data_IF_208118573966
#
_entry.id   IF_208118573966
#
_cell.length_a   1.000
_cell.length_b   1.000
_cell.length_c   1.000
_cell.angle_alpha   90.00
_cell.angle_beta   90.00
_cell.angle_gamma   90.00
#
_symmetry.space_group_name_H-M   'P 1'
#
loop_
_entity.id
_entity.type
_entity.pdbx_description
1 polymer ?
#
# COMPACT_ATOMS: atom_id res chain seq x y z
N UNK A 1 10.95 4.21 45.53
CA UNK A 1 10.29 5.23 46.15
C UNK A 1 9.21 5.36 44.48
N UNK A 2 9.94 6.40 43.57
CA UNK A 2 9.30 6.63 42.77
C UNK A 2 8.52 5.98 41.44
N UNK A 3 9.50 4.75 40.80
CA UNK A 3 8.51 3.62 40.57
C UNK A 3 7.34 2.93 40.90
N UNK A 4 7.71 2.30 42.47
CA UNK A 4 6.88 2.33 43.52
C UNK A 4 5.83 2.65 43.22
N UNK A 5 5.61 4.18 43.21
CA UNK A 5 4.42 4.71 42.91
C UNK A 5 4.11 4.72 41.96
N UNK A 6 4.49 5.02 40.71
CA UNK A 6 3.97 4.98 39.62
C UNK A 6 3.29 3.26 39.40
N UNK A 7 4.14 1.93 39.50
CA UNK A 7 3.80 0.24 39.84
C UNK A 7 2.52 0.67 40.90
N UNK A 8 2.07 1.49 41.45
CA UNK A 8 1.01 1.29 42.36
C UNK A 8 1.64 0.36 43.92
N UNK A 9 2.38 0.08 43.72
CA UNK A 9 3.35 -1.02 45.18
C UNK A 9 3.51 -0.51 45.85
N UNK A 10 2.63 0.50 46.43
CA UNK A 10 2.79 0.83 47.81
C UNK A 10 1.54 0.67 49.15
N UNK A 11 1.71 0.40 50.27
CA UNK A 11 0.61 0.53 51.16
C UNK A 11 0.13 2.16 51.86
N UNK A 12 -1.36 2.40 50.94
CA UNK A 12 -1.80 3.88 51.06
C UNK A 12 -2.61 3.53 52.74
N UNK A 13 -2.20 2.76 53.33
CA UNK A 13 -2.37 3.03 55.17
C UNK A 13 -0.81 3.49 55.54
N UNK A 14 0.07 3.85 54.91
CA UNK A 14 0.97 4.81 55.30
C UNK A 14 1.26 5.82 54.98
N UNK A 15 0.43 6.39 53.99
CA UNK A 15 0.22 7.55 53.38
C UNK A 15 -0.72 8.35 54.00
N UNK A 16 -1.93 7.53 54.79
CA UNK A 16 -2.95 8.24 55.51
C UNK A 16 -2.82 8.28 56.53
N UNK A 17 -2.13 7.83 57.51
CA UNK A 17 -1.43 7.62 58.96
C UNK A 17 -0.20 9.39 59.43
N UNK A 18 0.28 9.29 58.27
CA UNK A 18 0.94 10.82 58.00
C UNK A 18 0.25 11.95 58.01
N UNK A 19 -0.62 12.23 57.44
CA UNK A 19 -1.42 13.28 57.17
C UNK A 19 -3.18 12.42 56.57
N UNK A 20 -4.56 12.55 56.81
CA UNK A 20 -5.16 11.65 56.52
C UNK A 20 -5.98 12.94 55.47
N UNK A 21 -5.81 13.96 55.04
CA UNK A 21 -6.29 14.99 54.21
C UNK A 21 -5.05 15.21 53.19
N UNK A 22 -3.81 15.33 53.48
CA UNK A 22 -3.21 15.57 52.36
C UNK A 22 -2.53 14.30 51.27
N UNK A 23 -2.23 13.07 52.31
CA UNK A 23 -2.15 12.21 51.76
C UNK A 23 -2.57 11.42 50.22
N UNK A 24 -3.61 11.23 50.70
CA UNK A 24 -5.22 10.96 49.55
C UNK A 24 -5.08 11.94 48.34
N UNK A 25 -5.06 13.36 48.59
CA UNK A 25 -5.41 14.42 47.71
C UNK A 25 -3.85 13.90 47.01
N UNK A 26 -3.09 14.69 46.86
CA UNK A 26 -1.59 14.23 46.08
C UNK A 26 -1.35 13.06 45.13
N UNK A 27 -1.98 11.53 46.15
CA UNK A 27 -1.98 10.22 44.97
C UNK A 27 -3.05 10.35 44.05
N UNK A 28 -4.52 10.90 44.45
CA UNK A 28 -4.98 11.40 43.25
C UNK A 28 -5.16 12.00 42.27
N UNK A 29 -4.19 13.51 43.11
CA UNK A 29 -3.79 13.96 41.29
C UNK A 29 -2.20 13.56 40.72
N UNK A 30 -1.60 12.83 41.46
CA UNK A 30 -0.51 11.98 40.74
C UNK A 30 -0.77 10.91 40.00
N UNK A 31 -2.10 10.07 40.07
CA UNK A 31 -2.30 8.93 39.22
C UNK A 31 -3.00 9.93 37.97
N UNK A 32 -4.20 11.11 38.57
CA UNK A 32 -4.68 11.79 37.69
C UNK A 32 -3.58 12.07 36.19
N UNK A 33 -2.54 13.45 36.82
CA UNK A 33 -1.73 13.62 36.20
C UNK A 33 -0.40 12.91 35.25
N UNK A 34 -0.15 11.78 35.89
CA UNK A 34 0.17 10.28 34.89
C UNK A 34 -0.33 9.69 34.07
N UNK A 35 -1.56 9.56 34.21
CA UNK A 35 -3.02 8.68 33.12
C UNK A 35 -3.20 9.57 32.35
N UNK A 36 -3.15 11.32 33.06
CA UNK A 36 -3.53 12.12 31.73
C UNK A 36 -2.69 12.84 30.82
N UNK A 37 -1.71 13.17 31.53
CA UNK A 37 -0.62 13.72 30.45
C UNK A 37 0.33 12.39 30.23
N UNK A 38 1.07 11.19 30.56
CA UNK A 38 1.51 10.45 30.17
C UNK A 38 0.95 9.69 28.96
N UNK A 39 -0.95 9.17 29.68
CA UNK A 39 -1.53 8.92 28.01
C UNK A 39 -1.97 9.66 27.32
N UNK A 40 -2.05 10.95 27.41
CA UNK A 40 -2.13 12.00 26.40
C UNK A 40 -1.22 11.64 25.27
N UNK A 41 0.34 12.49 26.01
CA UNK A 41 1.22 12.23 25.06
C UNK A 41 1.76 11.13 23.95
N UNK A 42 2.06 9.66 24.64
CA UNK A 42 1.92 8.40 24.29
C UNK A 42 1.06 7.94 23.37
N UNK A 43 -0.33 8.55 23.72
CA UNK A 43 -1.00 8.19 22.46
C UNK A 43 -0.94 8.79 21.03
N UNK A 44 -0.44 10.20 21.47
CA UNK A 44 0.03 11.43 20.31
C UNK A 44 1.16 10.50 19.12
N UNK A 45 1.95 10.28 20.39
CA UNK A 45 3.42 9.72 19.31
C UNK A 45 3.08 8.53 18.61
N UNK A 46 2.48 7.48 19.60
CA UNK A 46 1.99 6.24 18.79
C UNK A 46 0.89 6.68 17.54
N UNK A 47 0.12 7.45 17.59
CA UNK A 47 -0.51 7.69 16.54
C UNK A 47 0.20 8.74 15.13
N UNK A 48 1.40 9.68 15.70
CA UNK A 48 1.99 10.12 14.75
C UNK A 48 2.86 9.46 14.33
N UNK A 49 3.03 8.02 14.76
CA UNK A 49 4.05 6.67 14.57
C UNK A 49 3.32 6.27 13.46
N UNK A 50 1.91 5.56 13.71
CA UNK A 50 0.83 4.73 12.75
C UNK A 50 0.97 5.64 12.00
N UNK A 51 0.54 6.88 12.13
CA UNK A 51 0.29 8.07 10.66
C UNK A 51 1.29 7.83 9.59
N UNK A 52 2.87 8.19 10.26
CA UNK A 52 4.14 7.97 9.80
C UNK A 52 4.09 6.60 8.66
N UNK A 53 4.28 5.75 9.24
CA UNK A 53 4.52 4.67 8.79
C UNK A 53 2.99 4.21 7.28
N UNK A 54 1.66 4.25 7.74
CA UNK A 54 0.67 4.45 6.87
C UNK A 54 0.90 5.18 5.53
N UNK A 55 1.43 6.51 5.83
CA UNK A 55 1.71 7.52 4.48
C UNK A 55 2.76 6.89 4.09
N UNK A 56 3.77 6.25 4.48
CA UNK A 56 5.48 5.71 3.83
C UNK A 56 4.60 4.64 2.89
N UNK A 57 4.00 4.06 3.87
CA UNK A 57 3.06 2.45 2.74
C UNK A 57 2.47 2.71 1.94
N UNK A 58 1.67 3.88 2.35
CA UNK A 58 0.40 4.50 1.16
C UNK A 58 1.15 5.15 -0.34
N UNK A 59 2.13 5.57 -0.05
CA UNK A 59 3.12 6.06 -0.86
C UNK A 59 3.52 5.16 -2.01
N UNK A 60 4.17 4.63 -1.12
CA UNK A 60 4.86 3.04 -1.86
C UNK A 60 3.87 2.11 -2.42
N UNK A 61 3.02 1.60 -2.19
CA UNK A 61 1.85 1.05 -2.85
C UNK A 61 1.44 2.02 -3.79
N UNK A 62 1.05 3.58 -3.48
CA UNK A 62 0.77 3.86 -5.02
C UNK A 62 1.78 3.70 -5.92
N UNK A 63 3.11 3.91 -5.71
CA UNK A 63 4.08 3.85 -6.58
C UNK A 63 4.20 2.24 -7.47
N UNK A 64 4.15 1.00 -6.41
CA UNK A 64 4.03 -0.37 -7.27
C UNK A 64 2.99 -0.10 -7.61
N UNK A 65 1.59 0.31 -7.07
CA UNK A 65 0.18 -0.16 -7.97
C UNK A 65 0.03 0.99 -9.66
N UNK A 66 1.40 1.83 -9.66
CA UNK A 66 1.27 2.60 -11.20
C UNK A 66 2.09 2.01 -11.55
N UNK A 67 3.21 1.52 -11.57
CA UNK A 67 4.46 0.35 -11.92
C UNK A 67 3.43 -0.94 -12.18
N UNK A 68 2.60 -1.36 -11.49
CA UNK A 68 1.96 -2.63 -12.35
C UNK A 68 0.81 -2.18 -12.98
N UNK A 69 0.02 -1.50 -13.02
CA UNK A 69 -0.71 -0.45 -13.99
C UNK A 69 -0.26 -0.80 -15.42
N UNK A 70 1.10 0.05 -15.43
CA UNK A 70 2.10 0.30 -16.47
C UNK A 70 2.86 -0.56 -17.04
N UNK A 71 3.30 -1.71 -16.42
CA UNK A 71 3.76 -3.41 -16.84
C UNK A 71 2.06 -3.60 -17.34
N UNK A 72 1.21 -4.15 -16.72
CA UNK A 72 -0.02 -4.42 -17.34
C UNK A 72 -0.60 -3.89 -18.41
N UNK A 73 -0.42 -2.59 -18.60
CA UNK A 73 -0.44 -1.86 -20.09
C UNK A 73 0.33 -2.00 -21.15
N UNK A 74 1.48 -2.26 -20.72
CA UNK A 74 2.84 -2.51 -21.56
C UNK A 74 2.37 -4.11 -21.91
N UNK A 75 2.08 -4.99 -21.48
CA UNK A 75 2.28 -6.26 -21.56
C UNK A 75 0.81 -6.58 -22.71
N UNK A 76 0.18 -6.00 -22.08
CA UNK A 76 -1.51 -5.90 -22.80
C UNK A 76 -1.06 -5.21 -24.54
N UNK A 77 -0.49 -4.42 -24.65
CA UNK A 77 -0.42 -3.57 -25.59
C UNK A 77 0.99 -5.12 -26.79
N UNK A 78 1.47 -5.41 -26.00
CA UNK A 78 2.22 -6.58 -26.67
C UNK A 78 1.38 -7.52 -27.22
N UNK A 79 0.49 -8.07 -26.23
CA UNK A 79 -0.67 -9.27 -26.81
C UNK A 79 -1.32 -8.84 -27.87
N UNK A 80 -1.63 -7.61 -27.96
CA UNK A 80 -2.74 -6.84 -28.96
C UNK A 80 -1.65 -6.97 -30.33
N UNK A 81 -0.62 -6.25 -30.16
CA UNK A 81 0.11 -6.27 -31.48
C UNK A 81 0.51 -7.44 -31.83
N UNK A 82 0.80 -8.60 -31.28
CA UNK A 82 1.06 -9.87 -31.60
C UNK A 82 0.09 -10.57 -32.22
N UNK A 83 -0.85 -10.40 -31.45
CA UNK A 83 -2.58 -10.64 -32.20
C UNK A 83 -2.79 -10.16 -33.83
N UNK A 84 -2.62 -9.08 -33.81
CA UNK A 84 -2.70 -8.55 -34.94
C UNK A 84 -2.05 -8.86 -36.35
N UNK A 85 -0.76 -9.24 -35.64
CA UNK A 85 0.24 -9.34 -36.21
C UNK A 85 0.04 -11.35 -37.34
N UNK A 86 -0.48 -11.99 -36.31
CA UNK A 86 -0.93 -13.15 -36.70
C UNK A 86 -1.98 -13.17 -37.42
N UNK A 87 -3.11 -12.28 -37.20
CA UNK A 87 -4.35 -12.36 -38.08
C UNK A 87 -3.87 -12.20 -39.76
N UNK A 88 -3.21 -10.74 -39.10
CA UNK A 88 -2.54 -10.06 -40.99
C UNK A 88 -1.61 -11.21 -41.51
N UNK A 89 -0.88 -11.84 -40.96
CA UNK A 89 -0.43 -13.03 -41.65
C UNK A 89 -0.73 -14.07 -42.09
N UNK A 90 -2.13 -14.59 -41.61
CA UNK A 90 -3.43 -15.38 -41.86
C UNK A 90 -4.13 -14.86 -43.27
N UNK A 91 -4.89 -13.74 -43.47
CA UNK A 91 -4.99 -13.67 -44.46
C UNK A 91 -4.02 -13.38 -45.64
N UNK A 92 -2.54 -12.87 -44.96
CA UNK A 92 -1.43 -12.80 -46.62
C UNK A 92 -1.35 -13.99 -46.92
N UNK A 93 -1.46 -14.97 -45.89
CA UNK A 93 -1.27 -16.49 -46.29
C UNK A 93 -2.58 -17.04 -47.66
N UNK A 94 -3.47 -16.75 -46.64
CA UNK A 94 -4.74 -17.20 -47.58
C UNK A 94 -4.95 -16.46 -49.21
N UNK A 95 -4.32 -15.01 -48.73
CA UNK A 95 -4.18 -13.92 -50.37
C UNK A 95 -3.02 -14.75 -51.38
N UNK A 96 -2.13 -15.59 -50.62
CA UNK A 96 -0.94 -15.64 -52.02
C UNK A 96 -1.41 -16.59 -52.75
N UNK A 97 -2.28 -17.63 -52.66
CA UNK A 97 -2.37 -18.30 -54.24
C UNK A 97 -3.42 -17.76 -55.19
N UNK A 98 -4.27 -17.12 -55.02
CA UNK A 98 -4.91 -16.10 -55.49
C UNK A 98 -4.57 -15.04 -56.12
N UNK A 99 -2.99 -14.32 -55.78
CA UNK A 99 -2.46 -13.60 -56.31
C UNK A 99 -1.12 -13.88 -57.03
N UNK A 100 -1.05 -15.39 -56.94
CA UNK A 100 -0.13 -16.28 -57.91
C UNK A 100 -1.01 -16.51 -58.94
N UNK A 101 -2.12 -16.56 -59.27
CA UNK A 101 -3.22 -17.67 -59.81
C UNK A 101 -3.50 -16.24 -61.06
N UNK A 102 -3.56 -14.89 -60.37
CA UNK A 102 -4.10 -13.75 -61.44
C UNK A 102 -2.73 -13.43 -62.18
N UNK A 103 -1.11 -13.89 -61.43
CA UNK A 103 0.23 -13.44 -62.50
C UNK A 103 -0.49 -14.65 -63.59
N UNK A 104 -0.02 -15.96 -63.71
CA UNK A 104 -0.01 -17.17 -64.24
C UNK A 104 -1.21 -16.70 -65.44
N UNK A 105 -2.33 -16.09 -64.89
CA UNK A 105 -3.24 -16.15 -65.96
C UNK A 105 -3.04 -14.75 -66.46
N UNK A 106 -1.93 -13.29 -66.31
CA UNK A 106 -1.81 -12.34 -66.95
C UNK A 106 -0.57 -12.70 -67.96
N UNK A 107 0.12 -13.22 -67.51
CA UNK A 107 1.55 -14.51 -68.14
C UNK A 107 1.02 -15.09 -69.36
N UNK A 108 -0.21 -15.83 -69.13
CA UNK A 108 -0.72 -16.80 -70.26
C UNK A 108 -1.99 -15.69 -71.40
N UNK A 109 -1.57 -14.19 -70.97
CA UNK A 109 -2.65 -13.75 -72.33
C UNK A 109 -1.28 -12.83 -72.50
N UNK A 110 -0.17 -12.73 -72.47
CA UNK A 110 0.77 -12.15 -72.84
C UNK A 110 1.71 -12.43 -74.01
N UNK A 111 1.54 -13.79 -74.25
CA UNK A 111 1.99 -15.04 -74.75
C UNK A 111 1.25 -15.73 -76.42
N UNK A 112 -0.40 -15.06 -76.23
CA UNK A 112 -1.11 -15.18 -77.46
C UNK A 112 -1.34 -14.08 -78.52
#
# INVERSE_FOLDING_TARGET
MLFEITLMSFNASDFTEADPFLGPFYFSICIIIVVFLCLRMFISILNDGFHHVEETLSDDQQILSYMLKKFLNWTRKKYLINLNKNYLFDILDLRRPNVQEIYELQDSRMHS
#
